data_IF_193194174978
#
_entry.id   IF_193194174978
#
_cell.length_a   1.000
_cell.length_b   1.000
_cell.length_c   1.000
_cell.angle_alpha   90.00
_cell.angle_beta   90.00
_cell.angle_gamma   90.00
#
_symmetry.space_group_name_H-M   'P 1'
#
loop_
_entity.id
_entity.type
_entity.pdbx_description
1 polymer ?
#
# COMPACT_ATOMS: atom_id res chain seq x y z
N UNK A 1 12.91 -0.52 11.57
CA UNK A 1 12.91 -1.95 11.37
C UNK A 1 13.61 -2.39 12.56
N UNK A 2 12.35 -3.35 13.53
CA UNK A 2 13.86 -4.26 14.32
C UNK A 2 12.71 -5.24 15.00
N UNK A 3 13.23 -6.22 14.95
CA UNK A 3 12.54 -7.63 15.66
C UNK A 3 12.75 -7.30 17.02
N UNK A 4 11.21 -7.07 17.18
CA UNK A 4 10.93 -6.68 19.23
C UNK A 4 10.39 -8.06 19.64
N UNK A 5 10.87 -8.42 19.95
CA UNK A 5 10.17 -9.73 21.14
C UNK A 5 9.00 -9.29 21.65
N UNK A 6 8.80 -10.60 22.66
CA UNK A 6 7.28 -10.40 23.13
C UNK A 6 7.62 -9.67 24.84
N UNK A 7 8.69 -9.40 24.98
CA UNK A 7 9.03 -8.81 26.18
C UNK A 7 9.64 -7.01 26.17
N UNK A 8 9.32 -6.85 24.08
CA UNK A 8 9.90 -5.52 24.13
C UNK A 8 11.53 -5.09 23.81
N UNK A 9 12.10 -6.00 23.96
CA UNK A 9 13.57 -5.77 23.66
C UNK A 9 13.99 -6.28 21.81
N UNK A 10 14.50 -5.00 21.76
CA UNK A 10 14.85 -5.45 20.35
C UNK A 10 16.51 -5.42 20.36
N UNK A 11 16.41 -6.51 19.60
CA UNK A 11 17.83 -7.01 19.17
C UNK A 11 18.07 -7.07 17.96
N UNK A 12 19.01 -6.94 17.17
CA UNK A 12 19.68 -6.93 15.92
C UNK A 12 19.66 -8.00 14.98
N UNK A 13 19.28 -8.59 14.01
CA UNK A 13 18.73 -9.88 13.53
C UNK A 13 20.27 -10.13 12.91
N UNK A 14 21.33 -10.72 13.61
CA UNK A 14 22.35 -11.58 13.45
C UNK A 14 22.96 -10.56 12.11
N UNK A 15 23.53 -11.40 11.44
CA UNK A 15 24.41 -10.83 10.01
C UNK A 15 23.89 -9.82 8.70
N UNK A 16 22.70 -10.40 8.63
CA UNK A 16 21.88 -9.56 7.41
C UNK A 16 21.45 -8.49 7.35
N UNK A 17 22.02 -7.11 7.15
CA UNK A 17 21.79 -5.98 7.22
C UNK A 17 20.43 -5.30 6.08
N UNK A 18 19.97 -6.08 4.66
CA UNK A 18 19.40 -6.14 4.31
C UNK A 18 18.12 -6.36 5.37
N UNK A 19 18.27 -6.87 6.12
CA UNK A 19 17.09 -7.59 7.15
C UNK A 19 16.89 -6.44 8.13
N UNK A 20 17.78 -5.87 8.74
CA UNK A 20 17.63 -5.15 9.87
C UNK A 20 17.83 -3.81 9.77
N UNK A 21 18.30 -3.34 8.71
CA UNK A 21 18.42 -1.80 8.79
C UNK A 21 17.78 -1.21 7.64
N UNK A 22 16.56 -1.43 8.22
CA UNK A 22 15.70 -0.50 7.52
C UNK A 22 14.58 0.77 8.53
N UNK A 23 14.71 1.63 8.45
CA UNK A 23 13.92 2.80 8.98
C UNK A 23 12.84 3.28 9.06
N UNK A 24 12.10 3.09 7.66
CA UNK A 24 10.60 2.99 7.24
C UNK A 24 9.64 3.11 8.08
N UNK A 25 9.88 1.68 9.62
CA UNK A 25 8.73 0.85 10.59
C UNK A 25 7.70 1.80 10.85
N UNK A 26 8.12 3.14 11.62
CA UNK A 26 7.10 4.50 12.28
C UNK A 26 6.33 4.61 11.15
N UNK A 27 6.86 5.27 9.82
CA UNK A 27 6.08 5.48 9.04
C UNK A 27 5.02 4.31 8.15
N UNK A 28 5.47 3.32 7.90
CA UNK A 28 4.47 2.34 7.62
C UNK A 28 3.21 1.90 8.62
N UNK A 29 3.66 1.97 10.12
CA UNK A 29 2.18 1.87 11.54
C UNK A 29 1.81 2.97 11.25
N UNK A 30 2.32 4.21 10.94
CA UNK A 30 1.21 5.52 10.80
C UNK A 30 -0.12 5.44 9.57
N UNK A 31 0.09 4.98 8.44
CA UNK A 31 -0.56 4.09 7.21
C UNK A 31 -1.75 3.44 7.95
N UNK A 32 -1.48 3.35 8.24
CA UNK A 32 -2.41 2.63 9.32
C UNK A 32 -3.27 3.15 10.25
N UNK A 33 -2.85 4.14 10.83
CA UNK A 33 -3.80 5.20 11.20
C UNK A 33 -4.40 5.90 10.66
N UNK A 34 -4.12 6.45 9.27
CA UNK A 34 -4.65 6.98 8.04
C UNK A 34 -5.79 5.96 7.77
N UNK A 35 -5.73 4.95 7.44
CA UNK A 35 -6.69 4.00 6.92
C UNK A 35 -7.80 3.48 7.48
N UNK A 36 -7.82 3.25 9.26
CA UNK A 36 -8.60 3.62 9.95
C UNK A 36 -9.49 4.96 10.03
N UNK A 37 -8.75 5.75 10.03
CA UNK A 37 -9.74 6.81 9.59
C UNK A 37 -10.58 7.25 8.75
N UNK A 38 -10.35 6.80 7.63
CA UNK A 38 -10.27 6.56 5.86
C UNK A 38 -11.39 5.96 5.57
N UNK A 39 -11.87 4.79 6.38
CA UNK A 39 -12.48 3.33 6.38
C UNK A 39 -13.81 3.59 7.44
N UNK A 40 -13.81 4.66 8.35
CA UNK A 40 -14.49 4.90 9.85
C UNK A 40 -15.00 7.00 9.95
N UNK A 41 -13.96 7.80 9.28
CA UNK A 41 -14.68 8.90 9.49
C UNK A 41 -14.15 9.53 10.51
N UNK A 42 -13.34 8.60 11.80
CA UNK A 42 -13.73 9.05 13.17
C UNK A 42 -12.25 10.03 13.85
N UNK A 43 -12.90 11.13 13.31
CA UNK A 43 -12.07 12.67 13.31
C UNK A 43 -11.59 12.78 14.94
N UNK A 44 -12.49 12.08 16.04
CA UNK A 44 -11.56 11.75 17.26
C UNK A 44 -10.51 11.09 17.71
N UNK A 45 -11.04 9.94 16.58
CA UNK A 45 -9.54 8.74 16.32
C UNK A 45 -8.75 9.71 15.66
N UNK A 46 -8.86 10.39 14.85
CA UNK A 46 -7.79 11.31 14.23
C UNK A 46 -7.22 12.30 14.89
N UNK A 47 -7.81 12.88 15.54
CA UNK A 47 -7.35 13.81 16.55
C UNK A 47 -6.09 13.20 17.50
N UNK A 48 -6.50 11.96 18.01
CA UNK A 48 -5.56 11.33 19.20
C UNK A 48 -4.76 11.01 18.61
N UNK A 49 -4.84 10.72 17.32
CA UNK A 49 -3.11 9.93 16.62
C UNK A 49 -2.44 10.71 16.14
N UNK A 50 -3.01 11.85 15.53
CA UNK A 50 -2.43 12.95 14.54
C UNK A 50 -0.75 13.64 15.29
N UNK A 51 -0.94 13.83 16.76
CA UNK A 51 0.93 13.77 17.02
C UNK A 51 1.70 12.85 16.50
N UNK A 52 1.18 11.27 17.10
CA UNK A 52 1.93 10.69 16.61
C UNK A 52 2.82 10.67 15.27
N UNK A 53 1.42 11.02 14.28
CA UNK A 53 2.00 10.87 12.42
C UNK A 53 2.71 12.01 12.52
N UNK A 54 2.79 13.13 13.21
CA UNK A 54 3.57 14.32 13.05
C UNK A 54 5.04 13.86 14.14
N UNK A 55 5.24 13.51 14.84
CA UNK A 55 6.51 12.90 15.46
C UNK A 55 6.99 11.75 14.31
N UNK A 56 6.28 11.14 13.58
CA UNK A 56 7.26 10.29 12.84
C UNK A 56 7.51 11.24 11.37
N UNK A 57 6.61 12.09 11.02
CA UNK A 57 6.77 13.04 9.95
C UNK A 57 8.17 13.76 10.11
N UNK A 58 8.30 14.33 11.25
CA UNK A 58 9.34 14.94 11.63
C UNK A 58 10.91 14.74 11.80
N UNK A 59 10.48 13.04 12.16
CA UNK A 59 11.91 12.56 12.35
C UNK A 59 12.56 12.45 10.64
N UNK A 60 11.67 12.12 9.78
CA UNK A 60 11.77 12.01 8.25
C UNK A 60 12.28 12.82 7.81
N UNK A 61 11.84 14.34 7.86
CA UNK A 61 12.25 16.00 7.78
C UNK A 61 13.60 15.76 8.32
N UNK A 62 14.63 14.92 9.38
CA UNK A 62 15.57 15.82 9.42
C UNK A 62 16.26 14.74 9.16
N UNK A 63 16.04 12.86 8.84
CA UNK A 63 16.88 12.15 8.37
C UNK A 63 17.06 12.52 6.45
N UNK A 64 15.96 12.95 6.09
CA UNK A 64 15.74 13.16 4.87
C UNK A 64 17.54 13.98 4.36
N UNK A 65 17.82 13.81 3.16
CA UNK A 65 19.39 14.05 2.52
C UNK A 65 18.73 14.91 0.92
N UNK A 66 19.15 15.69 0.83
CA UNK A 66 19.36 16.25 -0.75
C UNK A 66 20.14 15.70 -1.53
N UNK A 67 19.94 14.93 -2.55
CA UNK A 67 21.00 14.37 -3.63
C UNK A 67 20.12 14.73 -4.92
N UNK A 68 21.17 15.14 -6.02
CA UNK A 68 20.71 16.00 -7.45
C UNK A 68 19.26 16.34 -7.21
N UNK A 69 18.92 17.10 -6.69
CA UNK A 69 17.63 17.94 -6.26
C UNK A 69 16.38 17.71 -6.30
N UNK A 70 16.49 16.05 -5.44
CA UNK A 70 15.49 15.48 -4.69
C UNK A 70 15.82 15.39 -2.84
N UNK A 71 14.73 15.09 -2.59
CA UNK A 71 14.76 14.15 -1.05
C UNK A 71 14.90 12.46 -1.54
N UNK A 72 15.74 12.25 -0.73
CA UNK A 72 15.84 10.76 -0.37
C UNK A 72 16.21 10.64 1.05
N UNK A 73 16.18 8.94 1.60
CA UNK A 73 16.36 8.74 2.43
C UNK A 73 17.82 8.16 1.88
N UNK A 74 18.98 8.12 3.07
CA UNK A 74 20.06 8.00 2.70
C UNK A 74 20.93 7.88 4.53
N UNK A 75 21.53 6.78 5.13
CA UNK A 75 21.44 5.50 4.32
C UNK A 75 20.08 4.70 4.67
N UNK A 76 19.44 3.61 3.68
CA UNK A 76 18.80 2.65 3.80
C UNK A 76 19.06 1.58 2.86
N UNK A 77 17.85 0.56 3.20
CA UNK A 77 18.12 -0.82 2.47
C UNK A 77 16.84 -1.10 1.92
N UNK A 78 16.97 -2.02 0.59
CA UNK A 78 15.31 -2.49 0.17
C UNK A 78 15.47 -3.78 0.49
N UNK A 79 14.32 -3.82 1.74
CA UNK A 79 14.21 -4.77 2.23
C UNK A 79 13.70 -6.22 1.46
N UNK A 80 14.64 -7.59 1.60
CA UNK A 80 15.75 -7.57 1.97
C UNK A 80 16.76 -7.97 0.51
N UNK A 81 16.80 -7.44 -0.22
CA UNK A 81 17.28 -7.27 -1.55
C UNK A 81 18.57 -6.88 -1.30
N UNK A 82 19.54 -7.36 -2.14
CA UNK A 82 20.83 -7.31 -2.09
C UNK A 82 21.73 -6.87 -3.77
N UNK A 83 22.16 -6.08 -4.06
CA UNK A 83 22.54 -5.32 -5.24
C UNK A 83 24.12 -6.07 -5.74
N UNK A 84 24.43 -6.00 -7.12
CA UNK A 84 26.18 -6.16 -7.21
C UNK A 84 26.64 -5.42 -7.94
N UNK A 85 28.12 -4.36 -7.63
CA UNK A 85 28.29 -3.21 -8.00
C UNK A 85 29.33 -3.87 -9.25
N UNK A 86 29.68 -2.94 -10.14
CA UNK A 86 30.56 -3.20 -11.75
C UNK A 86 31.74 -3.99 -11.25
N UNK A 87 32.28 -3.88 -9.78
CA UNK A 87 33.53 -4.44 -9.48
C UNK A 87 33.27 -5.57 -8.91
N UNK A 88 31.76 -6.19 -8.88
CA UNK A 88 31.68 -7.69 -8.47
C UNK A 88 31.28 -7.10 -6.75
N UNK A 89 31.36 -6.31 -6.11
CA UNK A 89 31.18 -6.23 -4.79
C UNK A 89 29.77 -6.05 -4.31
N UNK A 90 29.14 -7.17 -3.68
CA UNK A 90 28.00 -6.65 -3.37
C UNK A 90 27.60 -5.84 -2.02
N UNK A 91 26.12 -5.54 -2.27
CA UNK A 91 25.27 -4.06 -1.24
C UNK A 91 24.20 -4.30 -1.19
N UNK A 92 23.65 -3.56 0.53
CA UNK A 92 22.64 -3.88 0.77
C UNK A 92 21.95 -2.25 0.77
N UNK A 93 22.96 -1.58 1.32
CA UNK A 93 22.73 -0.18 1.72
C UNK A 93 23.29 0.79 0.91
N UNK A 94 22.12 1.52 0.80
CA UNK A 94 22.07 2.51 -0.26
C UNK A 94 21.31 4.14 -0.03
N UNK A 95 21.03 4.44 -0.92
CA UNK A 95 20.03 6.02 -0.84
C UNK A 95 18.96 5.97 -1.90
N UNK A 96 17.81 6.52 -1.93
CA UNK A 96 16.97 6.87 -2.53
C UNK A 96 15.94 5.63 -2.52
N UNK A 97 15.87 4.30 -2.03
CA UNK A 97 15.18 3.66 -2.37
C UNK A 97 13.67 3.54 -2.67
N UNK A 98 13.17 2.87 -3.74
CA UNK A 98 11.65 3.11 -4.19
C UNK A 98 10.94 3.15 -3.31
N UNK A 99 10.61 1.80 -1.92
CA UNK A 99 9.77 1.84 -1.19
C UNK A 99 9.44 3.04 -0.28
N UNK A 100 11.01 3.68 0.71
CA UNK A 100 11.10 4.45 1.45
C UNK A 100 10.72 5.95 0.96
N UNK A 101 11.02 5.84 -0.58
CA UNK A 101 9.78 7.40 -1.31
C UNK A 101 8.68 7.04 -1.04
N UNK A 102 7.72 5.91 -1.83
CA UNK A 102 6.48 5.63 -1.52
C UNK A 102 5.88 5.87 -0.10
N UNK A 103 6.50 5.61 0.91
CA UNK A 103 6.17 5.14 2.24
C UNK A 103 6.14 6.57 3.16
N UNK A 104 7.32 7.53 2.55
CA UNK A 104 7.23 8.97 2.84
C UNK A 104 6.03 9.58 2.02
N UNK A 105 5.93 9.45 0.81
CA UNK A 105 5.11 9.97 0.56
C UNK A 105 3.53 9.56 0.89
N UNK A 106 3.24 8.57 1.07
CA UNK A 106 1.97 8.20 1.84
C UNK A 106 1.84 8.97 3.54
N UNK A 107 2.89 8.86 3.74
CA UNK A 107 3.14 9.49 5.13
C UNK A 107 2.90 11.07 5.20
N UNK A 108 3.57 11.96 4.17
CA UNK A 108 3.27 13.43 4.29
C UNK A 108 2.31 14.21 3.83
N UNK A 109 1.73 12.72 2.87
CA UNK A 109 0.44 13.90 2.18
C UNK A 109 -0.46 12.93 3.31
N UNK A 110 -1.01 12.40 4.03
CA UNK A 110 -2.05 11.86 5.32
C UNK A 110 -1.97 13.00 6.19
N UNK A 111 -0.73 13.36 6.46
CA UNK A 111 -0.27 14.15 7.48
C UNK A 111 -1.38 15.58 7.00
N UNK A 112 -0.47 16.30 5.44
CA UNK A 112 -1.35 17.17 4.96
C UNK A 112 -2.80 16.99 5.03
N UNK A 113 -3.34 15.65 4.38
CA UNK A 113 -4.88 15.59 5.02
C UNK A 113 -5.65 15.90 6.16
N UNK A 114 -4.76 15.45 7.04
CA UNK A 114 -4.54 14.98 8.44
C UNK A 114 -5.42 16.91 9.04
N UNK A 115 -4.04 17.23 8.59
CA UNK A 115 -3.66 18.90 9.48
C UNK A 115 -4.87 20.03 8.69
N UNK A 116 -5.21 19.51 7.43
CA UNK A 116 -6.30 20.48 6.51
C UNK A 116 -8.01 19.59 7.46
N UNK A 117 -8.59 18.26 7.43
CA UNK A 117 -9.63 18.00 8.59
C UNK A 117 -9.37 18.33 9.84
N UNK A 118 -8.68 18.76 10.58
CA UNK A 118 -8.29 19.09 12.16
C UNK A 118 -8.31 20.85 11.80
N UNK A 119 -8.37 20.96 10.94
CA UNK A 119 -8.24 22.60 10.88
C UNK A 119 -9.19 23.53 12.38
N UNK A 120 -8.33 24.05 13.20
CA UNK A 120 -8.86 25.02 14.15
C UNK A 120 -8.50 24.16 15.38
N UNK A 121 -8.08 22.56 15.01
CA UNK A 121 -7.25 22.20 16.81
C UNK A 121 -6.07 22.57 16.56
N UNK A 122 -5.52 22.84 17.91
CA UNK A 122 -4.54 23.41 18.34
C UNK A 122 -3.86 22.26 18.65
N UNK A 123 -2.07 22.29 18.24
CA UNK A 123 -1.94 21.17 18.27
C UNK A 123 -0.01 21.86 18.87
N UNK A 124 -0.57 22.94 18.99
CA UNK A 124 0.82 24.05 19.16
C UNK A 124 1.83 23.63 20.40
N UNK A 125 0.51 22.92 21.51
CA UNK A 125 1.90 22.94 22.95
C UNK A 125 2.31 21.24 22.38
N UNK A 126 2.06 20.63 21.88
CA UNK A 126 2.66 19.26 21.24
C UNK A 126 3.98 19.59 20.81
N UNK A 127 3.78 20.32 19.79
CA UNK A 127 4.91 20.87 18.77
C UNK A 127 5.75 21.62 19.71
N UNK A 128 5.66 22.18 20.34
CA UNK A 128 6.66 22.68 21.94
C UNK A 128 7.40 21.78 22.36
N UNK A 129 6.49 20.63 23.62
CA UNK A 129 6.97 20.01 23.94
C UNK A 129 8.40 19.45 23.15
N UNK A 130 8.18 19.28 21.88
CA UNK A 130 9.19 18.27 20.95
C UNK A 130 10.19 19.23 20.82
N UNK A 131 10.08 20.86 21.16
CA UNK A 131 11.31 21.54 20.72
C UNK A 131 11.25 22.15 19.20
N UNK A 132 10.71 21.44 18.70
CA UNK A 132 10.70 21.83 16.85
C UNK A 132 10.37 23.08 16.15
N UNK A 133 8.82 23.12 16.62
CA UNK A 133 8.34 24.34 15.83
C UNK A 133 7.54 25.30 16.86
N UNK A 134 7.02 26.32 15.90
CA UNK A 134 6.44 26.94 17.22
C UNK A 134 4.99 27.07 16.64
N UNK A 135 4.37 26.44 15.46
CA UNK A 135 3.16 26.03 14.52
C UNK A 135 2.68 25.39 14.22
N UNK A 136 1.84 24.67 13.78
CA UNK A 136 1.51 23.02 13.56
C UNK A 136 0.99 23.38 11.74
N UNK A 137 0.67 24.96 11.65
CA UNK A 137 1.09 25.50 10.26
C UNK A 137 2.16 25.54 9.28
N UNK A 138 3.65 25.72 9.56
CA UNK A 138 4.99 25.62 9.53
C UNK A 138 5.41 24.31 9.41
N UNK A 139 4.95 23.62 10.32
CA UNK A 139 5.03 22.11 9.87
C UNK A 139 4.61 21.41 8.83
N UNK A 140 3.37 21.70 8.36
CA UNK A 140 2.78 21.21 7.26
C UNK A 140 3.15 22.05 6.09
N UNK A 141 3.43 23.48 6.33
CA UNK A 141 4.08 24.09 4.86
C UNK A 141 5.64 23.03 5.18
N UNK A 142 6.29 22.59 5.80
CA UNK A 142 7.29 22.00 5.67
C UNK A 142 7.41 20.45 4.86
N UNK A 143 6.20 20.06 4.82
CA UNK A 143 5.81 18.70 4.83
C UNK A 143 5.54 18.64 3.33
N UNK A 144 4.50 19.64 3.36
CA UNK A 144 4.37 20.32 1.94
C UNK A 144 5.52 20.23 0.72
N UNK A 145 6.32 21.14 1.14
CA UNK A 145 7.88 21.45 0.58
C UNK A 145 8.51 19.77 0.05
N UNK A 146 8.37 19.23 1.71
CA UNK A 146 9.34 17.73 1.51
C UNK A 146 8.72 16.72 0.33
N UNK A 147 7.57 16.72 0.32
CA UNK A 147 6.61 15.79 -0.11
C UNK A 147 6.74 16.19 -1.87
N UNK A 148 7.15 17.47 -2.09
CA UNK A 148 7.10 18.04 -3.35
C UNK A 148 8.51 17.54 -3.72
N UNK A 149 9.06 17.62 -2.79
CA UNK A 149 10.89 16.87 -3.22
C UNK A 149 11.17 15.98 -3.29
N UNK A 150 10.49 15.14 -2.89
CA UNK A 150 10.48 13.24 -3.14
C UNK A 150 10.70 12.80 -3.95
N UNK A 151 12.01 11.91 -4.69
CA UNK A 151 12.52 11.10 -5.32
C UNK A 151 10.99 10.70 -6.08
N UNK A 152 10.44 10.75 -7.45
CA UNK A 152 9.41 10.07 -8.08
C UNK A 152 9.43 8.38 -8.19
N UNK A 153 8.98 7.89 -8.38
CA UNK A 153 8.71 5.85 -8.36
C UNK A 153 9.13 5.99 -9.55
N UNK A 154 10.43 6.08 -10.34
CA UNK A 154 10.90 5.36 -11.43
C UNK A 154 11.14 4.30 -12.26
N UNK A 155 11.17 4.50 -13.74
CA UNK A 155 10.70 2.98 -14.28
C UNK A 155 12.55 3.11 -15.12
N UNK A 156 13.03 1.95 -14.56
CA UNK A 156 14.16 2.10 -15.48
C UNK A 156 14.76 1.44 -16.71
N UNK A 157 15.65 1.03 -17.68
CA UNK A 157 16.02 1.33 -18.97
C UNK A 157 15.43 -0.64 -19.77
N UNK A 158 15.25 -0.94 -18.40
CA UNK A 158 14.18 -2.23 -18.97
C UNK A 158 13.08 -2.18 -18.63
N UNK A 159 12.45 -1.27 -18.61
CA UNK A 159 11.31 -1.14 -18.36
C UNK A 159 10.25 -1.69 -17.02
N UNK A 160 10.88 -2.04 -16.05
CA UNK A 160 10.62 -2.20 -14.71
C UNK A 160 10.49 -1.17 -13.66
N UNK A 161 9.94 -1.36 -12.69
CA UNK A 161 10.27 -0.37 -11.78
C UNK A 161 11.15 -0.18 -11.10
N UNK A 162 12.67 0.78 -10.81
CA UNK A 162 13.04 0.48 -10.58
C UNK A 162 13.13 0.04 -8.76
N UNK A 163 14.22 -0.52 -8.58
CA UNK A 163 14.21 -0.81 -6.81
C UNK A 163 14.87 0.19 -5.85
N UNK A 164 16.01 0.57 -6.53
CA UNK A 164 17.06 1.42 -6.13
C UNK A 164 17.34 2.82 -7.45
N UNK A 165 17.48 4.01 -6.36
CA UNK A 165 18.07 5.47 -7.56
C UNK A 165 18.93 4.41 -8.44
N UNK A 166 20.02 4.21 -7.99
CA UNK A 166 20.53 3.40 -9.17
C UNK A 166 20.31 1.75 -9.86
N UNK A 167 20.36 1.77 -11.31
CA UNK A 167 20.40 0.74 -11.86
C UNK A 167 21.33 -0.15 -11.40
N UNK A 168 21.04 -1.04 -10.57
CA UNK A 168 22.34 -1.93 -10.04
C UNK A 168 21.48 -3.88 -10.67
N UNK A 169 22.50 -4.43 -10.81
CA UNK A 169 22.12 -5.84 -10.62
C UNK A 169 21.92 -6.08 -9.61
N UNK A 170 20.74 -7.13 -9.46
CA UNK A 170 20.16 -7.82 -8.67
C UNK A 170 20.97 -9.12 -8.64
N UNK A 171 21.41 -9.55 -6.86
CA UNK A 171 22.07 -10.35 -6.66
C UNK A 171 21.10 -11.85 -6.32
N UNK A 172 19.64 -11.13 -6.35
CA UNK A 172 18.79 -12.61 -6.53
C UNK A 172 17.53 -11.84 -6.83
N UNK A 173 17.52 -11.67 -8.37
CA UNK A 173 16.11 -11.39 -9.19
C UNK A 173 15.11 -12.14 -8.99
N UNK A 174 14.82 -13.29 -8.53
CA UNK A 174 13.80 -13.68 -8.06
C UNK A 174 13.29 -13.56 -6.70
N UNK A 175 13.92 -12.45 -6.06
CA UNK A 175 13.76 -12.40 -4.48
C UNK A 175 11.92 -12.16 -3.90
N UNK A 176 11.92 -13.18 -3.00
CA UNK A 176 10.69 -12.89 -2.37
C UNK A 176 10.03 -11.85 -2.51
N UNK A 177 10.75 -10.59 -1.64
CA UNK A 177 10.16 -9.15 -1.41
C UNK A 177 10.34 -8.65 -2.66
N UNK A 178 9.40 -7.88 -3.17
CA UNK A 178 9.32 -6.98 -4.11
C UNK A 178 8.41 -5.39 -3.52
N UNK A 179 9.37 -5.24 -2.51
CA UNK A 179 9.51 -3.72 -2.14
C UNK A 179 9.10 -3.28 -2.19
N UNK A 180 9.59 -2.15 -3.82
CA UNK A 180 9.39 -1.72 -4.59
C UNK A 180 8.18 -1.25 -5.51
N UNK A 181 7.24 -2.26 -5.04
CA UNK A 181 5.87 -2.15 -5.61
C UNK A 181 5.02 -1.73 -4.79
N UNK A 182 5.39 -1.39 -3.57
CA UNK A 182 4.75 -0.79 -2.47
C UNK A 182 3.26 0.59 -2.77
N UNK A 183 4.13 1.24 -3.83
CA UNK A 183 3.24 2.21 -4.50
C UNK A 183 1.85 1.97 -5.32
N UNK A 184 2.25 0.17 -5.26
CA UNK A 184 0.89 -0.79 -6.44
C UNK A 184 -0.27 -1.14 -5.02
N UNK A 185 0.66 -1.57 -4.13
CA UNK A 185 -0.34 -1.91 -2.84
C UNK A 185 0.86 -2.38 -1.53
N UNK A 186 0.45 -1.84 -0.71
CA UNK A 186 -1.14 -1.31 -0.06
C UNK A 186 -1.27 0.14 -0.36
N UNK A 187 -0.29 1.10 -0.99
CA UNK A 187 -0.52 2.37 -1.29
C UNK A 187 -1.46 2.55 -2.68
N UNK A 188 -1.80 3.24 -3.27
CA UNK A 188 -2.33 3.71 -4.29
C UNK A 188 -1.77 4.79 -5.33
N UNK A 189 -0.58 4.67 -5.13
CA UNK A 189 0.65 5.73 -5.88
C UNK A 189 0.41 5.49 -7.61
N UNK A 190 0.83 3.74 -7.52
CA UNK A 190 0.60 3.23 -8.64
C UNK A 190 -0.48 2.34 -9.02
N UNK A 191 -1.37 3.12 -9.95
CA UNK A 191 -2.70 2.73 -11.02
C UNK A 191 -3.06 2.67 -11.86
N UNK A 192 -3.45 1.56 -12.32
CA UNK A 192 -3.82 1.50 -14.20
C UNK A 192 -5.03 2.51 -14.48
N UNK A 193 -5.63 3.50 -13.64
CA UNK A 193 -6.60 4.78 -14.11
C UNK A 193 -5.89 5.40 -14.51
N UNK A 194 -5.06 6.17 -13.17
CA UNK A 194 -4.45 7.20 -12.97
C UNK A 194 -2.62 7.43 -13.37
N UNK A 195 -1.85 5.99 -13.30
CA UNK A 195 -0.71 6.48 -13.92
C UNK A 195 -0.56 4.55 -14.26
N UNK A 196 -1.36 4.40 -15.58
CA UNK A 196 -1.07 3.57 -16.36
C UNK A 196 0.46 2.99 -16.83
N UNK A 197 1.39 4.26 -17.02
CA UNK A 197 3.24 3.60 -17.65
C UNK A 197 3.45 3.00 -16.23
N UNK A 198 3.09 3.61 -15.14
CA UNK A 198 3.70 2.83 -13.76
C UNK A 198 3.09 1.34 -13.85
N UNK A 199 1.41 1.29 -13.95
CA UNK A 199 0.96 0.27 -13.44
C UNK A 199 1.24 -1.04 -14.86
N UNK A 200 1.82 -0.49 -15.97
CA UNK A 200 2.37 -1.65 -17.09
C UNK A 200 3.55 -2.23 -16.30
N UNK A 201 4.60 -1.01 -15.89
CA UNK A 201 6.24 -1.44 -15.58
C UNK A 201 6.16 -2.20 -14.35
N UNK A 202 5.01 -2.26 -13.15
CA UNK A 202 4.78 -2.45 -12.32
C UNK A 202 4.32 -4.21 -12.45
N UNK A 203 3.50 -4.47 -13.59
CA UNK A 203 3.03 -5.94 -13.97
C UNK A 203 4.33 -6.63 -14.31
N UNK A 204 5.46 -5.73 -15.36
CA UNK A 204 6.65 -5.97 -16.01
C UNK A 204 7.67 -6.58 -14.94
N UNK A 205 7.56 -5.62 -13.00
CA UNK A 205 8.12 -6.11 -12.81
C UNK A 205 7.83 -7.44 -11.74
N UNK A 206 6.63 -7.30 -11.47
CA UNK A 206 5.88 -8.73 -10.90
C UNK A 206 6.58 -9.97 -11.82
N UNK A 207 5.42 -10.27 -12.96
CA UNK A 207 5.92 -11.08 -14.15
C UNK A 207 7.67 -11.59 -14.08
N UNK A 208 8.27 -10.71 -13.97
CA UNK A 208 9.72 -10.77 -13.99
C UNK A 208 10.67 -11.68 -12.79
N UNK A 209 9.63 -11.22 -11.36
CA UNK A 209 10.14 -11.31 -10.22
C UNK A 209 9.63 -13.14 -10.24
N UNK A 210 8.51 -13.06 -10.55
CA UNK A 210 7.54 -14.70 -10.79
C UNK A 210 8.48 -15.60 -11.55
N UNK A 211 8.61 -15.20 -12.78
CA UNK A 211 9.72 -16.19 -13.86
C UNK A 211 11.22 -16.67 -13.52
N UNK A 212 11.43 -15.49 -11.93
CA UNK A 212 12.66 -16.01 -11.59
C UNK A 212 12.97 -17.01 -10.24
N UNK A 213 11.56 -16.76 -10.28
CA UNK A 213 11.35 -17.79 -9.01
C UNK A 213 10.59 -17.39 -7.53
N UNK A 214 10.09 -15.91 -7.66
CA UNK A 214 9.53 -15.62 -6.62
C UNK A 214 8.06 -15.68 -6.27
N UNK A 215 7.95 -15.62 -5.14
CA UNK A 215 6.50 -15.71 -4.52
C UNK A 215 6.45 -17.23 -3.87
N UNK A 216 7.59 -17.89 -2.92
CA UNK A 216 7.83 -19.25 -2.88
C UNK A 216 7.15 -19.12 -1.46
N UNK A 217 7.09 -18.22 -0.26
CA UNK A 217 6.46 -18.06 0.95
C UNK A 217 5.19 -17.67 0.65
N UNK A 218 4.59 -17.94 2.05
CA UNK A 218 3.10 -17.60 1.90
C UNK A 218 2.80 -16.19 2.01
N UNK A 219 3.55 -15.33 2.96
CA UNK A 219 3.06 -13.71 2.89
C UNK A 219 3.25 -13.43 1.56
N UNK A 220 4.69 -14.34 1.35
CA UNK A 220 5.14 -13.16 -0.38
C UNK A 220 4.04 -13.28 -1.63
N UNK A 221 3.43 -14.94 -1.71
CA UNK A 221 2.20 -14.83 -2.67
C UNK A 221 1.14 -14.65 -2.40
N UNK A 222 0.41 -13.72 -1.17
CA UNK A 222 -0.46 -13.30 -0.71
C UNK A 222 -0.29 -11.63 -0.95
N UNK A 223 1.12 -11.21 -0.57
CA UNK A 223 1.10 -9.65 -1.82
C UNK A 223 1.23 -9.89 -3.16
N UNK A 224 1.25 -10.95 -3.86
CA UNK A 224 1.08 -10.97 -5.30
C UNK A 224 -0.12 -11.18 -6.18
N UNK A 225 -0.91 -11.98 -5.12
CA UNK A 225 -2.43 -12.09 -4.99
C UNK A 225 -3.17 -10.19 -5.09
N UNK A 226 -2.50 -9.64 -4.07
CA UNK A 226 -3.07 -8.36 -4.17
C UNK A 226 -2.30 -7.01 -5.18
N UNK A 227 -1.56 -7.73 -5.71
CA UNK A 227 -1.25 -6.51 -7.26
C UNK A 227 -1.92 -6.89 -8.16
N UNK A 228 -1.80 -8.55 -8.45
CA UNK A 228 -2.68 -8.81 -9.98
C UNK A 228 -4.19 -7.91 -9.76
N UNK A 229 -4.49 -7.91 -8.21
CA UNK A 229 -5.72 -7.80 -8.28
C UNK A 229 -6.14 -6.05 -8.05
N UNK A 230 -4.78 -5.22 -8.14
CA UNK A 230 -4.56 -3.83 -7.97
C UNK A 230 -4.50 -3.70 -9.38
N UNK A 231 -3.90 -4.80 -10.47
CA UNK A 231 -3.33 -4.59 -11.96
C UNK A 231 -4.90 -4.88 -12.71
N UNK A 232 -5.96 -5.26 -11.81
CA UNK A 232 -7.34 -5.97 -12.39
C UNK A 232 -6.83 -7.05 -13.44
N UNK A 233 -5.85 -8.11 -13.09
CA UNK A 233 -5.95 -9.36 -13.88
C UNK A 233 -6.15 -10.27 -12.66
N UNK A 234 -7.86 -10.82 -13.19
CA UNK A 234 -8.51 -11.60 -11.95
C UNK A 234 -7.62 -13.18 -12.20
N UNK A 235 -7.54 -13.36 -13.59
CA UNK A 235 -7.40 -15.06 -13.60
C UNK A 235 -5.69 -15.16 -13.36
N UNK A 236 -4.88 -13.97 -13.12
CA UNK A 236 -3.50 -14.20 -12.92
C UNK A 236 -3.56 -14.27 -11.16
N UNK A 237 -4.54 -13.34 -10.47
CA UNK A 237 -4.74 -13.43 -8.93
C UNK A 237 -5.23 -14.63 -8.44
N UNK A 238 -6.10 -15.29 -9.48
CA UNK A 238 -6.93 -16.33 -9.24
C UNK A 238 -6.03 -17.59 -9.00
N UNK A 239 -4.88 -17.98 -10.08
CA UNK A 239 -3.92 -18.66 -9.66
C UNK A 239 -3.49 -18.66 -8.89
N UNK A 240 -2.48 -17.55 -8.19
CA UNK A 240 -1.93 -17.27 -7.16
C UNK A 240 -3.04 -17.50 -5.75
N UNK A 241 -3.90 -17.34 -6.10
CA UNK A 241 -4.71 -18.14 -4.63
C UNK A 241 -4.79 -19.73 -4.65
N UNK A 242 -4.84 -20.27 -5.86
CA UNK A 242 -4.54 -21.57 -6.46
C UNK A 242 -3.61 -22.71 -5.44
N UNK A 243 -2.44 -21.63 -5.91
CA UNK A 243 -0.96 -21.53 -5.74
C UNK A 243 -0.29 -21.44 -4.17
N UNK A 244 -1.13 -20.29 -3.60
CA UNK A 244 -1.36 -19.69 -2.01
C UNK A 244 -2.03 -21.34 -1.18
N UNK A 245 -3.08 -22.07 -1.86
CA UNK A 245 -3.17 -22.88 -1.20
C UNK A 245 -2.71 -24.47 -1.35
N UNK A 246 -1.97 -24.76 -2.75
CA UNK A 246 -1.67 -25.95 -2.78
C UNK A 246 -0.35 -25.95 -2.16
N UNK A 247 0.69 -24.74 -2.12
CA UNK A 247 2.10 -24.71 -1.47
C UNK A 247 2.48 -24.37 -0.25
N UNK A 248 1.43 -23.23 0.04
CA UNK A 248 1.68 -22.07 0.96
C UNK A 248 0.94 -22.24 2.28
N UNK A 249 0.17 -23.43 2.22
CA UNK A 249 -1.25 -23.38 3.68
C UNK A 249 -0.99 -24.51 4.14
N UNK A 250 -1.07 -25.17 5.12
CA UNK A 250 -0.84 -26.11 5.96
C UNK A 250 -2.49 -26.55 5.99
N UNK A 251 -2.74 -28.04 6.21
CA UNK A 251 -4.09 -28.41 6.61
C UNK A 251 -4.77 -27.70 7.84
N UNK A 252 -4.12 -27.79 8.69
CA UNK A 252 -5.33 -26.35 9.84
C UNK A 252 -5.37 -25.12 8.87
N UNK A 253 -4.68 -24.53 7.76
CA UNK A 253 -5.17 -23.57 7.26
C UNK A 253 -4.26 -22.38 7.57
N UNK A 254 -3.58 -22.63 8.52
CA UNK A 254 -2.05 -21.83 8.48
C UNK A 254 -1.28 -21.45 7.40
N UNK A 255 -0.77 -20.63 7.54
CA UNK A 255 0.35 -19.79 6.05
C UNK A 255 1.54 -20.39 6.18
N UNK A 256 1.84 -21.06 5.51
CA UNK A 256 3.12 -21.82 5.48
C UNK A 256 4.81 -20.86 5.03
N UNK A 257 5.23 -20.08 5.75
CA UNK A 257 6.65 -19.53 4.65
C UNK A 257 7.43 -20.24 4.69
N UNK A 258 7.91 -21.72 5.15
CA UNK A 258 8.05 -21.61 6.66
C UNK A 258 8.79 -21.30 7.40
N UNK A 259 8.67 -21.07 8.84
CA UNK A 259 7.74 -21.28 9.68
C UNK A 259 6.15 -21.01 9.15
N UNK A 260 5.53 -20.63 10.16
CA UNK A 260 4.44 -20.16 10.45
C UNK A 260 4.12 -18.92 10.09
N UNK A 261 3.84 -17.71 9.49
CA UNK A 261 3.52 -16.79 9.58
C UNK A 261 2.02 -16.20 9.04
N UNK A 262 1.68 -15.20 10.19
CA UNK A 262 -0.21 -14.83 9.72
C UNK A 262 -0.23 -13.85 9.12
N UNK A 263 0.77 -13.58 8.47
CA UNK A 263 0.77 -12.30 7.51
C UNK A 263 -0.17 -13.01 6.06
N UNK A 264 0.40 -13.91 5.82
CA UNK A 264 0.47 -14.86 4.46
C UNK A 264 -1.43 -14.77 4.56
N UNK A 265 -1.88 -15.47 5.68
CA UNK A 265 -3.32 -15.76 6.04
C UNK A 265 -3.96 -14.33 5.73
N UNK A 266 -3.54 -13.13 6.53
CA UNK A 266 -4.45 -11.90 6.62
C UNK A 266 -4.56 -11.41 4.83
N UNK A 267 -3.00 -11.17 4.47
CA UNK A 267 -3.14 -11.13 3.28
C UNK A 267 -3.15 -11.73 1.74
N UNK A 268 -4.11 -12.72 1.92
CA UNK A 268 -4.88 -14.07 0.98
C UNK A 268 -6.39 -13.39 1.32
N UNK A 269 -6.68 -12.79 2.31
CA UNK A 269 -8.01 -12.60 2.38
C UNK A 269 -8.44 -11.29 1.72
N UNK A 270 -7.31 -9.86 2.50
CA UNK A 270 -7.29 -9.03 1.58
C UNK A 270 -7.05 -9.11 0.06
N UNK A 271 -6.09 -9.33 -0.37
CA UNK A 271 -5.93 -9.99 -2.06
C UNK A 271 -7.82 -10.33 -2.33
N UNK A 272 -8.29 -11.36 -1.76
CA UNK A 272 -9.69 -12.07 -2.35
C UNK A 272 -10.44 -10.20 -2.29
N UNK A 273 -10.87 -9.72 -1.04
CA UNK A 273 -11.47 -8.26 -1.25
C UNK A 273 -11.52 -7.27 -2.13
N UNK A 274 -9.72 -7.12 -2.66
CA UNK A 274 -9.68 -6.17 -3.19
C UNK A 274 -9.82 -7.02 -4.85
N UNK A 275 -9.97 -8.29 -5.44
CA UNK A 275 -10.63 -8.74 -6.39
C UNK A 275 -11.76 -8.25 -6.71
N UNK A 276 -12.86 -8.09 -5.44
CA UNK A 276 -14.30 -8.37 -5.48
C UNK A 276 -14.70 -6.26 -5.40
N UNK A 277 -13.74 -5.69 -4.67
CA UNK A 277 -13.88 -4.28 -4.40
C UNK A 277 -12.62 -3.22 -3.94
N UNK A 278 -12.48 -2.22 -4.50
CA UNK A 278 -11.24 -1.25 -4.25
C UNK A 278 -11.91 -0.01 -4.24
N UNK A 279 -11.42 1.02 -3.14
CA UNK A 279 -12.74 2.00 -2.60
C UNK A 279 -11.42 3.01 -2.21
N UNK A 280 -11.25 4.38 -2.80
CA UNK A 280 -10.21 5.43 -2.21
C UNK A 280 -11.57 6.73 -1.84
N UNK A 281 -11.29 7.46 -1.18
CA UNK A 281 -12.00 8.86 -1.11
C UNK A 281 -13.01 9.05 -2.05
N UNK A 282 -12.72 8.99 -3.45
CA UNK A 282 -13.43 9.82 -5.10
C UNK A 282 -14.28 8.26 -5.23
N UNK A 283 -13.69 7.19 -5.53
CA UNK A 283 -14.27 5.86 -5.81
C UNK A 283 -14.24 4.72 -5.30
N UNK A 284 -15.28 4.28 -6.19
CA UNK A 284 -15.86 2.78 -5.54
C UNK A 284 -15.42 2.07 -6.82
N UNK A 285 -14.67 0.83 -7.03
CA UNK A 285 -14.15 -0.01 -8.20
C UNK A 285 -15.77 -1.04 -7.67
N UNK A 286 -16.09 -1.70 -8.29
CA UNK A 286 -16.78 -2.74 -8.23
C UNK A 286 -16.33 -4.28 -9.39
N UNK A 287 -15.79 -5.61 -8.63
CA UNK A 287 -15.65 -6.39 -9.24
C UNK A 287 -14.22 -6.30 -10.13
N UNK A 288 -13.29 -5.70 -9.86
CA UNK A 288 -12.02 -4.97 -10.74
C UNK A 288 -11.42 -6.56 -10.84
N UNK A 289 -10.97 -7.50 -10.47
CA UNK A 289 -10.40 -8.52 -10.68
C UNK A 289 -10.96 -9.58 -10.63
N UNK A 290 -12.61 -9.88 -11.14
CA UNK A 290 -13.06 -11.23 -10.79
C UNK A 290 -12.76 -12.20 -11.72
N UNK A 291 -12.29 -13.28 -11.32
CA UNK A 291 -11.80 -13.96 -12.48
C UNK A 291 -13.20 -15.02 -13.11
N UNK A 292 -12.56 -15.57 -13.84
CA UNK A 292 -13.48 -16.44 -14.73
C UNK A 292 -14.44 -17.83 -14.20
N UNK A 293 -13.71 -17.82 -13.08
CA UNK A 293 -13.79 -19.21 -12.36
C UNK A 293 -14.67 -18.98 -11.09
N UNK A 294 -15.32 -17.49 -10.87
CA UNK A 294 -16.12 -17.37 -10.07
C UNK A 294 -17.79 -16.61 -10.89
N UNK A 295 -17.93 -17.48 -11.89
CA UNK A 295 -18.98 -17.26 -12.19
C UNK A 295 -20.53 -16.48 -11.67
N UNK A 296 -20.81 -16.81 -10.54
CA UNK A 296 -21.77 -16.75 -9.49
C UNK A 296 -21.19 -16.82 -8.50
N UNK A 297 -21.98 -15.08 -7.51
CA UNK A 297 -21.05 -15.22 -5.94
C UNK A 297 -22.00 -14.25 -5.75
N UNK A 298 -21.76 -14.35 -4.58
CA UNK A 298 -22.07 -12.70 -3.26
C UNK A 298 -21.12 -12.50 -2.56
N UNK A 299 -21.12 -11.25 -1.91
CA UNK A 299 -20.21 -10.60 -0.88
C UNK A 299 -21.13 -9.39 0.15
N UNK A 300 -21.55 -9.28 1.23
CA UNK A 300 -22.30 -8.54 2.27
C UNK A 300 -21.03 -7.70 3.18
N UNK A 301 -21.32 -6.43 2.97
CA UNK A 301 -20.60 -5.45 3.95
C UNK A 301 -19.64 -5.56 3.76
N UNK A 302 -18.95 -5.54 2.20
CA UNK A 302 -17.47 -4.95 2.08
C UNK A 302 -17.01 -3.38 2.75
N UNK A 303 -16.20 -2.93 3.48
CA UNK A 303 -15.97 -1.97 4.12
C UNK A 303 -15.95 -0.74 2.61
N UNK A 304 -16.17 0.46 2.71
CA UNK A 304 -15.32 1.46 1.68
C UNK A 304 -15.03 2.80 2.78
N UNK A 305 -14.45 3.08 1.54
CA UNK A 305 -13.41 4.63 2.00
C UNK A 305 -14.62 5.70 2.63
N UNK A 306 -15.12 6.54 3.70
CA UNK A 306 -16.16 7.00 4.05
C UNK A 306 -16.84 6.69 5.05
N UNK A 307 -16.69 5.34 5.76
CA UNK A 307 -17.37 4.40 6.44
C UNK A 307 -18.83 4.16 6.09
N UNK A 308 -18.98 3.71 4.77
CA UNK A 308 -20.01 2.93 3.92
C UNK A 308 -19.73 1.41 4.07
N UNK A 309 -20.27 0.48 3.32
CA UNK A 309 -20.32 -0.39 3.01
C UNK A 309 -20.69 -0.83 1.48
N UNK A 310 -20.62 -2.04 0.88
CA UNK A 310 -21.11 -2.13 -0.50
C UNK A 310 -21.69 -3.83 -0.18
N UNK A 311 -22.50 -4.49 -0.74
CA UNK A 311 -22.90 -5.86 -0.76
C UNK A 311 -23.38 -6.46 -2.37
N UNK A 312 -22.76 -6.76 -3.21
CA UNK A 312 -23.72 -7.48 -4.12
C UNK A 312 -23.30 -8.74 -4.47
N UNK A 313 -24.28 -8.91 -5.59
CA UNK A 313 -24.42 -10.40 -6.34
C UNK A 313 -24.05 -10.39 -7.80
N UNK A 314 -23.37 -11.01 -8.11
CA UNK A 314 -22.66 -11.36 -9.63
C UNK A 314 -23.48 -12.76 -10.44
N UNK A 315 -23.78 -12.90 -11.45
CA UNK A 315 -24.51 -14.16 -11.92
C UNK A 315 -23.79 -13.83 -13.68
N UNK A 316 -23.10 -14.87 -14.12
CA UNK A 316 -22.82 -15.42 -15.45
C UNK A 316 -21.24 -14.61 -15.42
N UNK A 317 -20.55 -13.97 -14.66
CA UNK A 317 -19.58 -12.94 -14.28
C UNK A 317 -20.05 -11.77 -14.54
N UNK A 318 -21.15 -11.30 -14.55
CA UNK A 318 -21.62 -10.46 -14.81
C UNK A 318 -21.96 -9.59 -12.87
N UNK A 319 -22.08 -8.41 -12.83
CA UNK A 319 -22.50 -7.36 -12.05
C UNK A 319 -23.94 -7.95 -11.99
N UNK A 320 -25.30 -8.44 -10.77
CA UNK A 320 -26.42 -8.73 -11.05
C UNK A 320 -27.06 -7.53 -9.93
N UNK A 321 -26.64 -7.50 -8.87
CA UNK A 321 -27.04 -6.42 -7.96
C UNK A 321 -25.95 -5.53 -6.90
N UNK A 322 -25.92 -4.87 -6.89
CA UNK A 322 -25.09 -3.65 -5.76
C UNK A 322 -26.10 -3.05 -4.72
N UNK A 323 -26.10 -2.44 -3.16
CA UNK A 323 -25.86 -2.20 -2.67
C UNK A 323 -25.25 -1.29 -2.07
N UNK A 324 -25.18 -0.04 -1.80
CA UNK A 324 -24.25 0.77 -1.32
C UNK A 324 -24.76 1.39 0.32
N UNK A 325 -24.79 0.98 0.90
CA UNK A 325 -25.10 1.40 2.88
C UNK A 325 -24.17 2.85 2.95
N UNK A 326 -24.24 4.16 3.17
CA UNK A 326 -23.77 5.08 3.63
C UNK A 326 -23.99 5.28 5.12
N UNK A 327 -23.00 5.87 5.52
CA UNK A 327 -23.36 6.33 7.03
C UNK A 327 -23.72 7.67 7.12
N UNK A 328 -23.14 8.57 6.41
CA UNK A 328 -23.16 9.78 6.06
C UNK A 328 -23.02 10.34 4.34
N UNK A 329 -24.04 11.11 4.05
CA UNK A 329 -24.05 11.76 2.53
C UNK A 329 -22.81 11.43 2.13
N UNK A 330 -22.51 10.59 0.84
CA UNK A 330 -21.33 11.20 0.12
C UNK A 330 -21.14 11.27 -1.18
N UNK A 331 -20.41 11.44 -2.24
CA UNK A 331 -20.32 11.55 -3.26
C UNK A 331 -19.23 10.58 -3.92
N UNK A 332 -19.88 10.09 -4.67
CA UNK A 332 -18.80 8.82 -5.11
C UNK A 332 -18.65 9.03 -6.72
N UNK A 333 -17.62 8.03 -6.97
CA UNK A 333 -17.71 7.56 -8.27
C UNK A 333 -17.75 5.67 -8.34
N UNK A 334 -18.97 5.31 -9.07
CA UNK A 334 -19.02 3.86 -9.18
C UNK A 334 -18.81 3.35 -10.22
N UNK A 335 -17.88 2.66 -10.32
CA UNK A 335 -16.79 1.97 -11.49
C UNK A 335 -17.13 0.68 -11.84
N UNK A 336 -17.58 0.00 -12.70
CA UNK A 336 -17.61 -0.56 -12.54
C UNK A 336 -17.42 -1.51 -14.43
N UNK A 337 -15.96 -2.33 -14.63
CA UNK A 337 -15.94 -2.23 -16.09
C UNK A 337 -15.90 -1.42 -16.76
N UNK A 338 -15.94 -0.50 -17.78
CA UNK A 338 -15.91 0.56 -18.36
C UNK A 338 -16.99 1.87 -18.16
N UNK A 339 -17.74 1.63 -17.29
CA UNK A 339 -18.68 2.11 -16.76
C UNK A 339 -18.53 3.18 -15.35
N UNK A 340 -18.28 4.51 -15.02
CA UNK A 340 -17.74 5.21 -14.52
C UNK A 340 -19.30 6.24 -14.17
N UNK A 341 -20.43 6.76 -12.86
CA UNK A 341 -21.22 7.01 -12.26
C UNK A 341 -20.76 7.70 -11.51
N UNK A 342 -20.48 9.21 -11.15
CA UNK A 342 -21.12 10.24 -10.59
C UNK A 342 -22.43 10.13 -9.48
N UNK A 343 -22.00 9.91 -8.56
CA UNK A 343 -23.40 9.70 -7.72
C UNK A 343 -23.43 10.46 -6.21
N UNK A 344 -24.31 10.82 -5.58
CA UNK A 344 -24.34 10.96 -4.22
C UNK A 344 -25.07 10.13 -3.34
N UNK A 345 -24.43 9.30 -2.68
CA UNK A 345 -25.24 8.62 -1.65
C UNK A 345 -25.43 9.01 -0.74
N UNK A 346 -27.07 9.17 -0.81
CA UNK A 346 -27.84 9.55 1.11
C UNK A 346 -26.87 8.56 1.80
N UNK A 347 -27.64 9.01 3.39
CA UNK A 347 -27.62 8.47 4.30
C UNK A 347 -28.28 7.35 4.38
N UNK A 348 -28.08 5.52 4.19
CA UNK A 348 -28.44 4.60 4.41
C UNK A 348 -28.03 3.76 2.91
N UNK A 349 -29.18 2.69 2.66
CA UNK A 349 -29.06 2.14 1.46
C UNK A 349 -29.81 2.87 0.33
N UNK A 350 -28.72 2.61 -0.76
CA UNK A 350 -28.82 3.34 -2.26
C UNK A 350 -28.50 1.92 -2.91
N UNK A 351 -29.26 1.26 -3.81
CA UNK A 351 -29.73 0.52 -4.73
C UNK A 351 -28.78 0.94 -6.02
N UNK A 352 -27.36 0.39 -6.73
CA UNK A 352 -27.04 0.90 -7.80
C UNK A 352 -26.85 -0.36 -8.69
N UNK A 353 -27.25 0.25 -10.02
CA UNK A 353 -27.49 -1.06 -11.08
C UNK A 353 -26.49 0.01 -12.51
N UNK A 354 -25.68 -0.67 -12.94
CA UNK A 354 -24.68 -0.12 -14.11
C UNK A 354 -26.36 -0.01 -15.06
N UNK A 355 -25.68 0.96 -15.89
CA UNK A 355 -26.30 1.29 -17.08
C UNK A 355 -25.71 0.50 -17.87
N UNK A 356 -26.03 -0.82 -18.72
CA UNK A 356 -25.56 -1.87 -19.48
C UNK A 356 -25.49 -0.97 -20.71
N UNK A 357 -24.74 -0.12 -21.42
CA UNK A 357 -24.83 0.28 -23.05
C UNK A 357 -24.77 -1.09 -23.75
#
# INVERSE_FOLDING_TARGET
HHNTDAFGDTAPQDICISSTYWMMGPAWLCTHFWTHYEYTGDREFLKKIFPVMLEAALFYLDFLVEKDGVLVMCPSVSPENTYRLPNGQQGAVSYGVTMDNQILRDLFSQCIKAGEILEGTDFSAHLKEMEVMENCGEFIDKIVDACGKLSPTQIGSDGRIKEWMEEYEECEPGHRHISHLYGLYPSRQISVDKTPELAEAAKKTLETRLRLGGGHTGWSRAWIINFYARLHDGESAYHNIELMLEQSTYSNLFDRHPPFQIDGNFGVVSGIAEMLLQSDEESVRLLPALPGAWKNGSVKGLRIAGGGSVSMEWKDGHLDRCVIEAGNPMKRVIRYGDTADEIMLASGKTEWNPVLC
#
